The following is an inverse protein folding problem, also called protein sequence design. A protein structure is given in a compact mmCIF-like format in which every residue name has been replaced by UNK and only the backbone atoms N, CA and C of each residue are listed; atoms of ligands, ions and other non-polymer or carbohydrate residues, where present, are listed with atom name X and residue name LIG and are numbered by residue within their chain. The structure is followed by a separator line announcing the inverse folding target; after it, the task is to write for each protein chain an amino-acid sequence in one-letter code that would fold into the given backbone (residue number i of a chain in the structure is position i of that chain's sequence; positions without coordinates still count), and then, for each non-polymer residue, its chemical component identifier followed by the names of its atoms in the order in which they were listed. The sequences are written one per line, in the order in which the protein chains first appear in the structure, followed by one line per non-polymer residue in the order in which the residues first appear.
data_IF_727771860245
#
_entry.id   IF_727771860245
#
_cell.length_a   1.000
_cell.length_b   1.000
_cell.length_c   1.000
_cell.angle_alpha   90.00
_cell.angle_beta   90.00
_cell.angle_gamma   90.00
#
_symmetry.space_group_name_H-M   'P 1'
#
loop_
_entity.id
_entity.type
_entity.pdbx_description
1 polymer ?
#
# COMPACT_ATOMS: atom_id res chain seq x y z
N UNK A 1 -25.30 75.66 0.65
CA UNK A 1 -25.36 74.96 2.02
C UNK A 1 -26.39 73.62 1.56
N UNK A 2 -25.68 72.81 1.69
CA UNK A 2 -25.98 71.47 1.24
C UNK A 2 -27.30 70.64 2.44
N UNK A 3 -28.26 70.34 1.73
CA UNK A 3 -29.31 69.67 2.73
C UNK A 3 -29.20 68.12 2.64
N UNK A 4 -28.38 67.42 4.11
CA UNK A 4 -28.44 66.14 3.94
C UNK A 4 -29.80 64.92 3.74
N UNK A 5 -28.48 64.32 2.71
CA UNK A 5 -29.43 63.13 2.06
C UNK A 5 -30.08 62.25 3.65
N UNK A 6 -31.53 62.01 2.87
CA UNK A 6 -32.53 60.76 3.95
C UNK A 6 -31.86 59.30 3.80
N UNK A 7 -31.02 58.96 4.72
CA UNK A 7 -30.76 57.52 4.49
C UNK A 7 -31.93 57.01 5.29
N UNK A 8 -32.65 56.20 4.31
CA UNK A 8 -33.79 55.40 4.58
C UNK A 8 -33.56 53.64 5.16
N UNK A 9 -32.99 54.12 6.90
CA UNK A 9 -32.50 53.14 7.79
C UNK A 9 -33.77 51.74 7.35
N UNK A 10 -33.64 50.86 7.01
CA UNK A 10 -34.28 49.73 7.29
C UNK A 10 -34.12 48.39 8.46
N UNK A 11 -34.77 48.75 9.66
CA UNK A 11 -34.28 47.71 10.81
C UNK A 11 -35.27 46.41 10.73
N UNK A 12 -34.48 45.50 10.42
CA UNK A 12 -35.11 44.23 10.41
C UNK A 12 -35.37 43.64 11.80
N UNK A 13 -36.38 43.43 12.25
CA UNK A 13 -36.83 43.32 13.81
C UNK A 13 -36.91 41.78 13.13
N UNK A 14 -36.08 41.00 14.24
CA UNK A 14 -36.22 39.81 14.09
C UNK A 14 -37.01 39.11 15.55
N UNK A 15 -38.13 39.28 15.60
CA UNK A 15 -39.11 38.90 17.01
C UNK A 15 -39.36 37.42 16.58
N UNK A 16 -38.67 36.85 17.84
CA UNK A 16 -38.34 35.41 18.35
C UNK A 16 -40.16 34.84 18.46
N UNK A 17 -41.32 34.75 17.64
CA UNK A 17 -42.35 33.90 17.84
C UNK A 17 -41.84 32.50 18.14
N UNK A 18 -42.03 31.80 18.46
CA UNK A 18 -41.69 29.94 18.63
C UNK A 18 -43.53 29.68 18.50
N UNK A 19 -43.54 29.04 17.42
CA UNK A 19 -44.50 28.30 17.33
C UNK A 19 -44.39 27.52 16.21
N UNK A 20 -43.58 25.80 16.12
CA UNK A 20 -43.95 24.71 15.12
C UNK A 20 -43.43 25.01 13.94
N UNK A 21 -42.62 25.45 13.41
CA UNK A 21 -41.77 25.34 11.64
C UNK A 21 -41.94 26.34 10.44
N UNK A 22 -42.44 27.20 10.94
CA UNK A 22 -42.56 28.71 10.01
C UNK A 22 -42.10 29.97 10.78
N UNK A 23 -40.31 30.05 10.28
CA UNK A 23 -39.85 31.33 10.57
C UNK A 23 -40.80 32.32 9.20
N UNK A 24 -41.82 33.09 9.64
CA UNK A 24 -42.39 34.50 9.11
C UNK A 24 -41.32 35.38 9.33
N UNK A 25 -40.74 35.83 7.91
CA UNK A 25 -40.08 37.37 8.22
C UNK A 25 -41.43 38.27 7.55
N UNK A 26 -41.57 38.89 8.76
CA UNK A 26 -42.37 39.91 8.19
C UNK A 26 -41.53 41.53 8.19
N UNK A 27 -41.11 41.97 6.78
CA UNK A 27 -40.67 43.07 6.72
C UNK A 27 -41.17 44.20 6.66
N UNK A 28 -41.55 44.83 7.64
CA UNK A 28 -42.10 45.99 8.24
C UNK A 28 -41.59 47.27 7.59
N UNK A 29 -41.99 47.81 6.53
CA UNK A 29 -41.87 49.01 6.21
C UNK A 29 -42.30 50.35 7.13
N UNK A 30 -41.85 51.35 7.99
CA UNK A 30 -42.15 51.80 8.85
C UNK A 30 -42.86 52.86 8.13
N UNK A 31 -42.79 52.83 7.17
CA UNK A 31 -43.48 54.83 6.71
C UNK A 31 -45.11 54.15 5.46
N UNK A 32 -44.90 52.55 5.50
CA UNK A 32 -46.51 51.95 4.35
C UNK A 32 -46.90 51.01 5.73
N UNK A 33 -47.92 51.42 6.08
CA UNK A 33 -48.95 49.93 7.20
C UNK A 33 -49.07 48.64 5.85
N UNK A 34 -48.47 48.62 5.24
CA UNK A 34 -48.45 47.44 4.26
C UNK A 34 -47.39 45.96 4.57
N UNK A 35 -47.57 44.78 5.25
CA UNK A 35 -46.91 43.74 5.37
C UNK A 35 -47.50 42.42 4.19
N UNK A 36 -46.74 42.41 3.20
CA UNK A 36 -46.20 41.55 2.09
C UNK A 36 -45.47 40.57 2.67
N UNK A 37 -46.82 39.55 2.87
CA UNK A 37 -46.20 37.97 3.82
C UNK A 37 -45.22 37.04 2.72
N UNK A 38 -43.89 37.15 2.73
CA UNK A 38 -43.52 35.80 1.45
C UNK A 38 -43.26 34.83 2.13
N UNK A 39 -43.63 33.79 1.93
CA UNK A 39 -43.70 32.44 1.90
C UNK A 39 -42.48 31.93 1.22
N UNK A 40 -41.18 31.53 2.16
CA UNK A 40 -40.26 30.68 2.05
C UNK A 40 -40.32 29.34 2.55
N UNK A 41 -40.99 28.25 1.35
CA UNK A 41 -41.75 27.14 1.43
C UNK A 41 -40.15 26.35 1.64
N UNK A 42 -39.58 25.89 2.70
CA UNK A 42 -38.54 25.05 3.17
C UNK A 42 -39.11 23.77 2.34
N UNK A 43 -38.56 22.89 1.63
CA UNK A 43 -38.60 21.75 1.08
C UNK A 43 -38.13 20.62 2.42
N UNK A 44 -39.26 20.15 3.05
CA UNK A 44 -38.47 19.15 4.12
C UNK A 44 -38.28 17.99 3.24
N UNK A 45 -36.65 17.60 3.77
CA UNK A 45 -36.22 16.01 3.54
C UNK A 45 -36.58 15.32 3.74
N UNK A 46 -37.18 14.24 2.93
CA UNK A 46 -37.64 12.81 3.51
C UNK A 46 -36.82 12.16 4.16
N UNK A 47 -36.97 12.23 5.44
CA UNK A 47 -35.79 10.94 6.41
C UNK A 47 -36.23 9.51 5.86
N UNK A 48 -35.30 8.93 5.96
CA UNK A 48 -35.82 7.38 6.43
C UNK A 48 -36.77 7.05 7.45
N UNK A 49 -37.24 5.61 7.05
CA UNK A 49 -38.31 5.03 7.83
C UNK A 49 -37.67 4.37 8.35
N UNK A 50 -37.50 3.97 10.23
CA UNK A 50 -36.84 2.91 10.62
C UNK A 50 -37.05 1.74 10.27
N UNK A 51 -38.30 1.48 9.75
CA UNK A 51 -38.58 -0.08 9.63
C UNK A 51 -37.38 0.09 7.82
N UNK A 52 -37.37 0.56 7.17
CA UNK A 52 -36.52 0.50 6.16
C UNK A 52 -35.13 0.29 6.66
N UNK A 53 -34.45 1.09 7.71
CA UNK A 53 -33.42 0.67 8.60
C UNK A 53 -33.14 -0.64 8.47
N UNK A 54 -34.31 -1.34 9.22
CA UNK A 54 -34.17 -2.28 9.87
C UNK A 54 -33.98 -3.39 8.80
N UNK A 55 -35.06 -3.21 7.73
CA UNK A 55 -34.60 -4.05 6.75
C UNK A 55 -33.19 -4.25 6.12
N UNK A 56 -32.70 -2.61 5.76
CA UNK A 56 -31.57 -3.44 5.17
C UNK A 56 -30.32 -3.28 6.11
N UNK A 57 -30.34 -3.21 7.07
CA UNK A 57 -29.34 -4.14 8.49
C UNK A 57 -29.46 -5.43 8.49
N UNK A 58 -31.21 -5.69 7.99
CA UNK A 58 -31.17 -7.28 8.50
C UNK A 58 -30.34 -8.24 6.82
N UNK A 59 -30.67 -7.77 6.02
CA UNK A 59 -30.14 -7.90 4.28
C UNK A 59 -29.01 -8.02 4.77
N UNK A 60 -28.31 -6.57 4.89
CA UNK A 60 -26.63 -6.90 4.98
C UNK A 60 -26.01 -7.77 6.23
N UNK A 61 -26.65 -7.82 6.59
CA UNK A 61 -25.92 -9.08 7.64
C UNK A 61 -26.32 -10.31 7.36
N UNK A 62 -27.05 -11.06 6.39
CA UNK A 62 -27.47 -12.00 5.42
C UNK A 62 -26.27 -12.19 4.70
N UNK A 63 -26.44 -11.16 3.70
CA UNK A 63 -25.23 -11.36 2.10
C UNK A 63 -23.57 -11.78 2.98
N UNK A 64 -23.36 -10.32 4.45
CA UNK A 64 -22.00 -10.65 5.12
C UNK A 64 -21.52 -11.76 4.82
N UNK A 65 -22.73 -12.37 5.67
CA UNK A 65 -21.74 -14.07 6.09
C UNK A 65 -21.73 -15.00 5.47
N UNK A 66 -22.84 -15.03 3.68
CA UNK A 66 -23.24 -15.80 2.65
C UNK A 66 -21.41 -15.30 1.70
N UNK A 67 -21.03 -13.86 1.64
CA UNK A 67 -19.80 -13.40 0.95
C UNK A 67 -18.24 -13.99 1.98
N UNK A 68 -18.73 -13.98 3.22
CA UNK A 68 -17.04 -14.24 3.97
C UNK A 68 -17.21 -16.01 3.80
N UNK A 69 -17.47 -16.92 3.66
CA UNK A 69 -17.77 -18.51 3.43
C UNK A 69 -17.33 -18.84 2.14
N UNK A 70 -17.84 -17.94 1.09
CA UNK A 70 -17.49 -18.09 -0.48
C UNK A 70 -15.85 -17.30 -0.89
N UNK A 71 -16.15 -16.13 -0.36
CA UNK A 71 -14.62 -15.28 -1.55
C UNK A 71 -13.04 -15.71 -0.06
N UNK A 72 -12.89 -16.20 0.82
CA UNK A 72 -12.08 -16.60 2.04
C UNK A 72 -10.84 -14.93 1.69
N UNK A 73 -11.36 -14.13 2.42
CA UNK A 73 -11.12 -12.78 2.17
C UNK A 73 -9.56 -12.48 2.47
N UNK A 74 -9.11 -13.89 3.50
CA UNK A 74 -7.48 -13.90 3.98
C UNK A 74 -7.03 -13.88 2.64
N UNK A 75 -7.17 -14.95 1.66
CA UNK A 75 -6.63 -15.89 0.56
C UNK A 75 -6.66 -14.20 -0.57
N UNK A 76 -7.35 -13.45 -0.62
CA UNK A 76 -7.14 -12.63 -1.66
C UNK A 76 -6.13 -11.35 -0.88
N UNK A 77 -6.45 -11.26 0.14
CA UNK A 77 -5.13 -10.41 0.70
C UNK A 77 -3.42 -10.63 0.24
N UNK A 78 -3.48 -12.08 0.54
CA UNK A 78 -2.35 -12.84 0.35
C UNK A 78 -2.13 -13.00 -1.14
N UNK A 79 -3.12 -13.04 -1.80
CA UNK A 79 -2.65 -12.91 -3.42
C UNK A 79 -2.38 -11.72 -3.90
N UNK A 80 -3.23 -10.15 -3.16
CA UNK A 80 -2.37 -8.59 -3.25
C UNK A 80 -0.78 -8.66 -3.26
N UNK A 81 -0.30 -9.79 -1.95
CA UNK A 81 0.89 -9.13 -1.33
C UNK A 81 1.84 -9.79 -1.98
N UNK A 82 1.31 -11.20 -2.93
CA UNK A 82 2.33 -11.97 -3.45
C UNK A 82 2.49 -11.28 -4.74
N UNK A 83 1.59 -10.67 -5.27
CA UNK A 83 1.10 -9.98 -6.53
C UNK A 83 2.67 -8.95 -6.59
N UNK A 84 2.79 -8.15 -4.96
CA UNK A 84 3.39 -6.87 -4.81
C UNK A 84 4.67 -8.16 -4.48
N UNK A 85 4.80 -8.70 -4.17
CA UNK A 85 6.45 -9.42 -3.45
C UNK A 85 6.94 -10.05 -5.30
N UNK A 86 6.29 -10.29 -5.70
CA UNK A 86 6.61 -10.73 -7.27
C UNK A 86 7.41 -9.56 -8.25
N UNK A 87 6.09 -8.32 -8.75
CA UNK A 87 6.92 -7.52 -8.75
C UNK A 87 8.12 -6.30 -7.80
N UNK A 88 7.94 -6.66 -6.52
CA UNK A 88 9.35 -6.17 -6.00
C UNK A 88 10.40 -7.00 -6.29
N UNK A 89 10.42 -8.05 -6.35
CA UNK A 89 11.40 -9.27 -6.85
C UNK A 89 12.15 -9.32 -8.49
N UNK A 90 11.06 -8.80 -9.11
CA UNK A 90 11.41 -8.43 -10.54
C UNK A 90 12.31 -6.70 -10.71
N UNK A 91 11.49 -6.05 -9.77
CA UNK A 91 12.22 -4.44 -9.87
C UNK A 91 13.29 -4.41 -9.48
N UNK A 92 13.78 -5.88 -8.56
CA UNK A 92 15.24 -5.43 -8.00
C UNK A 92 16.13 -6.21 -8.64
N UNK A 93 15.79 -7.76 -9.09
CA UNK A 93 16.40 -8.22 -10.27
C UNK A 93 17.09 -7.53 -11.28
N UNK A 94 15.94 -6.18 -11.66
CA UNK A 94 16.18 -5.61 -13.35
C UNK A 94 17.57 -4.69 -12.63
N UNK A 95 17.22 -4.18 -11.18
CA UNK A 95 18.28 -2.93 -10.87
C UNK A 95 19.35 -3.58 -10.85
N UNK A 96 19.89 -4.72 -9.85
CA UNK A 96 20.77 -5.30 -10.18
C UNK A 96 21.32 -5.72 -11.25
N UNK A 97 20.42 -6.72 -11.98
CA UNK A 97 21.34 -6.51 -13.89
C UNK A 97 21.97 -5.59 -14.36
N UNK A 98 20.96 -4.38 -14.24
CA UNK A 98 21.34 -3.25 -14.56
C UNK A 98 22.72 -2.19 -14.34
N UNK A 99 22.76 -2.66 -12.61
CA UNK A 99 24.05 -2.71 -11.82
C UNK A 99 25.06 -3.44 -12.63
N UNK A 100 25.29 -4.19 -12.77
CA UNK A 100 26.31 -5.47 -12.88
C UNK A 100 26.02 -4.95 -14.37
N UNK A 101 25.04 -4.82 -15.62
CA UNK A 101 25.74 -4.09 -16.64
C UNK A 101 26.88 -2.93 -17.23
N UNK A 102 26.73 -2.06 -15.79
CA UNK A 102 27.12 -0.49 -16.22
C UNK A 102 28.01 -0.14 -15.24
N UNK A 103 28.18 -0.86 -14.05
CA UNK A 103 29.41 -0.07 -13.30
C UNK A 103 30.82 -1.01 -13.33
N UNK A 104 31.43 -0.47 -13.54
CA UNK A 104 33.02 -0.95 -13.84
C UNK A 104 33.45 -1.76 -12.66
N UNK A 105 33.97 -2.92 -12.71
CA UNK A 105 34.15 -3.72 -11.11
C UNK A 105 32.84 -3.90 -10.26
N UNK A 106 31.49 -4.45 -10.46
CA UNK A 106 30.61 -4.27 -9.81
C UNK A 106 31.33 -5.15 -8.34
N UNK A 107 30.68 -4.71 -7.52
CA UNK A 107 30.84 -5.22 -6.43
C UNK A 107 29.61 -5.62 -5.68
N UNK A 108 29.27 -6.60 -4.97
CA UNK A 108 27.80 -7.77 -5.11
C UNK A 108 27.83 -7.82 -3.04
N UNK A 109 28.79 -7.79 -2.58
CA UNK A 109 28.62 -7.65 -1.20
C UNK A 109 29.30 -6.78 -0.42
N UNK A 110 29.56 -5.63 -0.51
CA UNK A 110 30.29 -4.70 -0.24
C UNK A 110 31.23 -5.12 1.06
N UNK A 111 30.99 -5.14 2.13
CA UNK A 111 31.83 -5.62 3.26
C UNK A 111 31.31 -6.62 3.59
N UNK A 112 31.01 -7.67 3.07
CA UNK A 112 30.63 -8.95 3.78
C UNK A 112 31.42 -9.62 2.54
N UNK A 113 31.22 -11.43 2.76
CA UNK A 113 31.26 -12.62 1.88
C UNK A 113 30.28 -12.96 1.28
N UNK A 114 29.71 -12.99 -0.32
CA UNK A 114 28.78 -13.57 -1.27
C UNK A 114 28.50 -15.40 -0.39
N UNK A 115 29.70 -15.64 -1.02
CA UNK A 115 30.03 -17.41 -0.79
C UNK A 115 29.02 -17.77 0.97
N UNK A 116 29.18 -17.10 1.89
CA UNK A 116 29.26 -17.56 3.16
C UNK A 116 28.29 -17.18 3.96
N UNK A 117 27.42 -15.59 3.47
CA UNK A 117 26.03 -14.95 4.22
C UNK A 117 25.06 -14.76 3.09
N UNK A 118 24.46 -14.80 3.35
CA UNK A 118 23.28 -14.21 2.84
C UNK A 118 22.63 -12.86 3.39
N UNK A 119 21.40 -12.44 3.23
CA UNK A 119 21.27 -10.77 3.83
C UNK A 119 19.62 -11.04 3.61
N UNK A 120 18.71 -10.30 4.17
CA UNK A 120 17.42 -10.23 4.00
C UNK A 120 16.99 -9.07 4.95
N UNK A 121 15.72 -8.64 4.54
CA UNK A 121 14.88 -7.32 5.10
C UNK A 121 14.46 -7.27 6.76
N UNK A 122 14.81 -8.09 7.29
CA UNK A 122 14.39 -8.45 8.67
C UNK A 122 15.42 -9.18 9.79
N UNK A 123 16.10 -9.12 10.94
CA UNK A 123 17.02 -9.99 11.72
C UNK A 123 15.88 -11.02 11.43
N UNK A 124 17.24 -12.27 11.71
CA UNK A 124 16.57 -13.75 11.48
C UNK A 124 15.87 -13.74 10.69
N UNK A 125 15.86 -13.71 9.39
CA UNK A 125 15.21 -13.96 8.12
C UNK A 125 15.87 -15.58 7.69
N UNK A 126 14.23 -15.99 7.34
CA UNK A 126 14.15 -17.77 6.95
C UNK A 126 15.58 -17.42 6.02
N UNK A 127 16.32 -18.31 6.20
CA UNK A 127 17.40 -18.85 5.16
C UNK A 127 16.60 -19.70 4.30
N UNK A 128 16.93 -20.00 2.99
CA UNK A 128 16.53 -20.11 1.95
C UNK A 128 17.46 -20.56 0.82
N UNK A 129 18.79 -21.35 0.87
CA UNK A 129 19.42 -21.07 0.37
C UNK A 129 20.62 -22.36 0.42
N UNK A 130 21.40 -22.61 -0.74
CA UNK A 130 22.15 -23.74 -0.96
C UNK A 130 23.65 -23.55 0.23
N UNK A 131 24.09 -24.55 0.80
CA UNK A 131 24.77 -24.57 1.95
C UNK A 131 24.75 -23.96 3.26
N UNK A 132 23.63 -23.39 3.38
CA UNK A 132 23.19 -22.97 4.67
C UNK A 132 23.91 -21.66 5.23
N UNK A 133 23.83 -20.71 4.74
CA UNK A 133 24.56 -19.44 4.94
C UNK A 133 24.32 -18.41 6.16
N UNK A 134 25.03 -17.87 6.93
CA UNK A 134 25.11 -17.19 8.07
C UNK A 134 23.84 -15.56 7.61
N UNK A 135 23.45 -14.90 7.79
CA UNK A 135 23.04 -14.16 8.08
C UNK A 135 23.83 -12.65 8.40
N UNK A 136 23.61 -11.67 7.36
CA UNK A 136 24.65 -10.47 7.47
C UNK A 136 23.78 -9.45 7.95
N UNK A 137 23.81 -8.87 9.47
CA UNK A 137 23.20 -7.97 10.03
C UNK A 137 22.51 -7.03 9.47
N UNK A 138 23.03 -6.45 8.17
CA UNK A 138 22.01 -4.80 7.79
C UNK A 138 20.73 -5.49 6.85
N UNK A 139 19.70 -4.95 7.89
CA UNK A 139 18.17 -4.85 7.04
C UNK A 139 17.71 -3.65 6.46
N UNK A 140 18.78 -2.74 6.41
CA UNK A 140 18.19 -1.13 6.17
C UNK A 140 17.81 -1.34 4.90
N UNK A 141 16.91 -0.15 4.50
CA UNK A 141 16.51 -0.24 3.03
C UNK A 141 16.82 0.95 2.25
N UNK A 142 17.95 1.21 2.45
CA UNK A 142 18.87 1.90 1.80
C UNK A 142 19.72 1.75 0.51
N UNK A 143 20.05 2.50 -0.27
CA UNK A 143 20.23 2.12 -1.38
C UNK A 143 21.85 2.45 -2.24
N UNK A 144 22.41 2.53 -1.00
CA UNK A 144 23.84 3.15 -1.09
C UNK A 144 24.90 2.20 -0.62
N UNK A 145 24.20 1.07 -0.47
CA UNK A 145 25.65 -0.46 0.03
C UNK A 145 25.06 -1.08 1.20
N UNK A 146 24.35 -0.31 2.03
CA UNK A 146 24.33 -0.10 3.42
C UNK A 146 22.93 -1.19 3.59
N UNK A 147 22.44 -1.51 2.81
CA UNK A 147 20.66 -2.19 2.60
C UNK A 147 21.07 -3.51 2.76
N UNK A 148 19.66 -4.08 2.87
CA UNK A 148 19.87 -5.37 2.63
C UNK A 148 20.18 -6.26 1.79
N UNK A 149 20.07 -5.41 0.53
CA UNK A 149 20.66 -5.79 -0.58
C UNK A 149 21.99 -4.97 -0.40
N UNK A 150 23.67 -5.44 -0.73
CA UNK A 150 24.56 -4.87 0.05
C UNK A 150 25.12 -4.26 -1.85
N UNK A 151 24.42 -3.88 -2.40
CA UNK A 151 24.89 -3.68 -3.85
C UNK A 151 24.53 -1.67 -3.44
N UNK A 152 26.10 -1.11 -3.76
CA UNK A 152 25.87 0.51 -3.97
C UNK A 152 24.99 0.58 -5.00
N UNK A 153 23.98 0.72 -5.45
CA UNK A 153 22.89 1.46 -6.36
C UNK A 153 23.63 3.44 -7.03
N UNK A 154 23.96 4.10 -6.31
CA UNK A 154 24.11 4.98 -6.41
C UNK A 154 25.54 5.54 -7.07
N UNK A 155 26.50 4.11 -7.16
CA UNK A 155 27.60 4.38 -7.96
C UNK A 155 27.00 4.27 -9.62
N UNK A 156 25.60 3.72 -9.73
CA UNK A 156 25.48 3.66 -11.35
C UNK A 156 25.33 4.69 -12.01
N UNK A 157 25.95 4.78 -13.07
CA UNK A 157 25.91 5.76 -14.20
C UNK A 157 24.64 6.03 -14.64
N UNK A 158 23.95 7.54 -14.05
CA UNK A 158 22.96 8.35 -14.31
C UNK A 158 22.57 8.21 -12.97
N UNK A 159 22.50 7.68 -12.23
CA UNK A 159 21.84 7.58 -10.88
C UNK A 159 21.21 6.72 -10.59
N UNK A 160 20.81 6.03 -9.51
CA UNK A 160 20.36 5.01 -8.63
C UNK A 160 18.97 4.25 -9.36
N UNK A 161 19.28 3.40 -9.94
CA UNK A 161 17.68 2.58 -10.62
C UNK A 161 16.60 2.48 -9.58
N UNK A 162 16.63 2.64 -7.97
CA UNK A 162 15.91 2.82 -6.88
C UNK A 162 16.52 3.15 -5.94
N UNK A 163 14.79 4.25 -5.42
CA UNK A 163 15.33 5.44 -4.71
C UNK A 163 14.96 4.56 -3.22
N UNK A 164 14.65 3.11 -2.62
CA UNK A 164 14.51 2.28 -1.88
C UNK A 164 14.64 1.35 -2.00
N UNK A 165 15.14 0.26 -1.14
CA UNK A 165 14.82 -1.06 -1.18
C UNK A 165 13.53 -1.46 -0.76
N UNK A 166 12.96 -2.58 -1.72
CA UNK A 166 11.41 -3.06 -0.97
C UNK A 166 11.72 -3.82 0.18
N UNK A 167 10.65 -4.08 0.85
CA UNK A 167 9.92 -4.45 2.24
C UNK A 167 9.21 -5.50 1.84
N UNK A 168 8.68 -6.54 2.44
CA UNK A 168 7.89 -7.32 2.10
C UNK A 168 6.30 -6.87 3.13
N UNK A 169 5.31 -6.88 2.20
CA UNK A 169 4.21 -6.12 2.56
C UNK A 169 3.24 -6.76 3.66
N UNK A 170 3.77 -7.90 4.26
CA UNK A 170 3.41 -8.44 5.67
C UNK A 170 4.78 -7.66 6.71
N UNK A 171 3.85 -6.78 7.36
CA UNK A 171 4.31 -6.66 8.44
C UNK A 171 5.88 -6.57 9.03
N UNK A 172 6.77 -5.64 8.28
CA UNK A 172 8.08 -5.65 8.44
C UNK A 172 9.13 -6.35 8.92
N UNK A 173 8.67 -7.84 9.90
CA UNK A 173 9.06 -8.46 10.93
C UNK A 173 8.80 -10.32 11.26
N UNK A 174 8.24 -10.74 10.05
CA UNK A 174 7.93 -12.11 10.13
C UNK A 174 9.42 -12.53 9.15
N UNK A 175 10.07 -13.63 9.77
CA UNK A 175 11.58 -13.88 9.44
C UNK A 175 10.75 -14.97 8.06
N UNK A 176 9.77 -15.60 7.91
CA UNK A 176 9.48 -16.21 6.75
C UNK A 176 8.49 -15.70 5.92
N UNK A 177 8.40 -14.12 6.16
CA UNK A 177 7.87 -13.60 4.65
C UNK A 177 9.05 -12.16 4.38
N UNK A 178 10.02 -12.35 4.64
CA UNK A 178 10.89 -11.76 4.40
C UNK A 178 11.38 -11.82 3.11
N UNK A 179 12.09 -10.66 2.50
CA UNK A 179 13.11 -11.09 1.25
C UNK A 179 14.38 -11.09 1.98
N UNK A 180 14.81 -12.39 0.92
CA UNK A 180 16.33 -12.30 0.99
C UNK A 180 17.50 -12.30 -0.06
N UNK A 181 18.48 -12.23 -0.12
CA UNK A 181 19.21 -12.00 -1.36
C UNK A 181 20.79 -12.61 -1.20
N UNK A 182 21.13 -13.46 -1.99
CA UNK A 182 22.77 -14.02 -1.71
C UNK A 182 23.23 -13.75 -3.17
N UNK A 183 24.18 -13.73 -3.11
CA UNK A 183 25.26 -13.82 -4.25
C UNK A 183 26.41 -14.65 -4.46
N UNK A 184 26.86 -14.50 -5.99
CA UNK A 184 28.33 -15.01 -6.11
C UNK A 184 29.12 -13.93 -6.76
N UNK A 185 30.23 -13.29 -5.85
CA UNK A 185 31.07 -12.04 -6.42
C UNK A 185 32.16 -12.21 -7.39
N UNK A 186 32.36 -14.04 -7.30
CA UNK A 186 33.59 -14.22 -8.67
C UNK A 186 32.43 -14.31 -10.13
N UNK A 187 31.19 -14.76 -10.11
CA UNK A 187 30.47 -15.10 -11.13
C UNK A 187 29.60 -14.66 -11.36
N UNK A 188 29.02 -13.08 -10.39
CA UNK A 188 28.62 -12.05 -10.58
C UNK A 188 27.14 -12.55 -10.82
N UNK A 189 27.04 -13.48 -9.97
CA UNK A 189 25.48 -14.34 -10.23
C UNK A 189 25.12 -13.95 -8.74
N UNK A 190 23.47 -13.44 -8.61
CA UNK A 190 23.05 -13.08 -7.28
C UNK A 190 21.62 -14.15 -7.90
N UNK A 191 20.81 -14.41 -6.29
CA UNK A 191 19.44 -15.16 -6.13
C UNK A 191 18.83 -14.45 -5.25
N UNK A 192 17.59 -13.80 -5.48
CA UNK A 192 16.64 -13.61 -4.64
C UNK A 192 15.81 -13.81 -4.16
N UNK A 193 14.87 -14.19 -2.93
CA UNK A 193 14.27 -15.37 -2.75
C UNK A 193 12.90 -15.01 -1.56
N UNK A 194 11.52 -14.83 -2.00
CA UNK A 194 10.34 -14.81 -1.18
C UNK A 194 9.49 -15.76 -1.04
N UNK A 195 8.79 -16.29 -0.25
CA UNK A 195 7.65 -16.84 0.19
C UNK A 195 6.51 -16.52 -0.09
N UNK A 196 5.82 -17.25 -0.73
CA UNK A 196 4.44 -16.47 -1.10
C UNK A 196 3.79 -16.96 -0.68
N UNK A 197 2.34 -16.43 0.41
CA UNK A 197 1.43 -16.58 1.41
C UNK A 197 0.17 -17.48 0.90
N UNK A 198 -0.32 -16.99 -0.47
CA UNK A 198 -1.36 -17.48 -0.81
C UNK A 198 -1.17 -18.78 -1.38
N UNK A 199 -2.45 -20.00 -1.38
CA UNK A 199 -2.39 -20.96 -2.18
C UNK A 199 -2.09 -20.89 -3.57
N UNK A 200 -2.55 -19.81 -4.14
CA UNK A 200 -2.38 -19.54 -5.82
C UNK A 200 -1.40 -19.50 -6.42
N UNK A 201 -0.15 -18.38 -5.70
CA UNK A 201 1.12 -18.34 -6.08
C UNK A 201 2.37 -19.33 -5.87
N UNK A 202 1.84 -20.10 -4.54
CA UNK A 202 2.76 -21.03 -3.86
C UNK A 202 2.51 -22.52 -4.74
N UNK A 203 3.13 -23.31 -4.10
CA UNK A 203 3.20 -24.64 -4.66
C UNK A 203 1.96 -25.44 -5.18
N UNK A 204 2.03 -26.13 -6.61
CA UNK A 204 0.93 -26.02 -6.89
C UNK A 204 -0.51 -25.84 -7.10
N UNK A 205 -0.59 -24.52 -6.96
CA UNK A 205 -1.70 -23.46 -7.08
C UNK A 205 -1.73 -23.41 -8.79
N UNK A 206 -2.70 -22.35 -8.83
CA UNK A 206 -3.43 -22.03 -10.14
C UNK A 206 -2.13 -21.34 -11.04
N UNK A 207 -1.16 -20.00 -10.08
CA UNK A 207 -0.58 -19.30 -10.66
C UNK A 207 0.86 -19.80 -9.79
N UNK A 208 1.72 -20.72 -9.65
CA UNK A 208 2.13 -21.25 -8.87
C UNK A 208 3.68 -20.73 -9.36
N UNK A 209 4.41 -19.98 -8.68
CA UNK A 209 5.27 -19.17 -9.38
C UNK A 209 6.73 -20.11 -8.22
N UNK A 210 6.38 -20.67 -7.39
CA UNK A 210 7.18 -21.18 -6.60
C UNK A 210 8.24 -22.15 -6.78
N UNK A 211 7.19 -23.31 -7.83
CA UNK A 211 8.26 -24.37 -8.50
C UNK A 211 8.39 -24.56 -10.31
N UNK A 212 8.27 -23.21 -10.39
CA UNK A 212 8.23 -22.74 -12.12
C UNK A 212 9.16 -21.81 -12.19
N UNK A 213 9.82 -21.56 -11.57
CA UNK A 213 11.03 -20.33 -11.61
C UNK A 213 11.95 -21.08 -11.69
N UNK A 214 12.33 -21.97 -11.24
CA UNK A 214 13.77 -22.57 -11.83
C UNK A 214 14.66 -22.90 -11.14
N UNK A 215 14.49 -22.69 -10.05
CA UNK A 215 15.45 -22.71 -8.71
C UNK A 215 15.48 -23.95 -8.20
N UNK A 216 15.99 -24.21 -6.96
CA UNK A 216 16.04 -25.78 -6.11
C UNK A 216 15.23 -25.63 -4.79
N UNK A 217 14.36 -24.73 -4.58
CA UNK A 217 13.80 -24.74 -3.43
C UNK A 217 11.98 -24.63 -3.79
N UNK A 218 11.75 -25.51 -3.96
CA UNK A 218 10.29 -25.46 -4.75
C UNK A 218 8.85 -25.29 -3.84
N UNK A 219 9.42 -24.71 -2.78
CA UNK A 219 8.11 -24.16 -1.60
C UNK A 219 8.38 -22.43 -1.50
N UNK A 220 9.61 -21.81 -2.32
CA UNK A 220 9.84 -20.27 -2.49
C UNK A 220 10.07 -19.78 -3.44
N UNK A 221 10.00 -18.77 -3.75
CA UNK A 221 10.14 -17.98 -4.97
C UNK A 221 11.15 -17.36 -5.07
N UNK A 222 11.81 -17.59 -5.99
CA UNK A 222 12.89 -17.24 -6.49
C UNK A 222 13.51 -16.86 -7.83
N UNK A 223 14.12 -15.57 -7.52
CA UNK A 223 14.77 -14.82 -9.05
C UNK A 223 16.43 -14.48 -8.95
N UNK A 224 16.68 -14.82 -9.88
CA UNK A 224 18.53 -14.06 -10.04
C UNK A 224 19.03 -13.82 -11.39
N UNK A 225 19.77 -14.24 -11.68
CA UNK A 225 20.73 -14.54 -13.10
C UNK A 225 21.56 -15.45 -12.53
N UNK A 226 21.82 -16.01 -11.19
CA UNK A 226 22.29 -17.65 -10.95
C UNK A 226 21.94 -18.79 -11.65
N UNK A 227 22.37 -19.54 -12.76
CA UNK A 227 22.25 -20.95 -13.45
C UNK A 227 21.99 -22.11 -12.15
N UNK A 228 20.52 -21.89 -12.29
CA UNK A 228 19.71 -23.08 -11.43
C UNK A 228 19.06 -22.03 -9.83
N UNK A 229 19.71 -21.15 -10.06
CA UNK A 229 19.08 -20.55 -8.42
C UNK A 229 19.57 -21.66 -7.41
N UNK A 230 20.59 -21.77 -7.48
CA UNK A 230 21.28 -22.84 -6.16
C UNK A 230 22.39 -22.22 -4.99
N UNK A 231 22.20 -21.03 -5.29
CA UNK A 231 23.00 -20.20 -4.14
C UNK A 231 22.93 -20.61 -2.90
#
# INVERSE_FOLDING_TARGET
MPKLGATIKFSIAVDNCDSYNFRRYCIINKNNKKSTIFNVFKKMKKGFTLIELLIVIGILAILATATVLVLNPAQLFAQARDSQRVSDLATLRSAISFYLATVSGPDMDGAGTCGTNYWGTVASATENFTGAPTQSANVGTVVDGAGWVPVNFTTVPGGSPLSVLPNDPVNPNTAAQSYTYQCDNTNKTFELNANMESTRYAQGGSDDVESTDGGDQAGVYEVGNDPGLDL
#
